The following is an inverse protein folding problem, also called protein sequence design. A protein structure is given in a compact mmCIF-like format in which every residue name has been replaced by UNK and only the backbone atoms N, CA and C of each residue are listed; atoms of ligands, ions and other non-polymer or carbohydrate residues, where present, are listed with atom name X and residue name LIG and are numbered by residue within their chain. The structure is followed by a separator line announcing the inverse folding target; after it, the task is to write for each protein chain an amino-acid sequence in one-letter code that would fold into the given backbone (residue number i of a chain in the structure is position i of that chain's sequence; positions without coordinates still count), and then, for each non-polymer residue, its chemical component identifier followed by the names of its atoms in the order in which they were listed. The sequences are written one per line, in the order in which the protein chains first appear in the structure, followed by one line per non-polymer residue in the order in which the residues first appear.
data_IF_792656486763
#
_entry.id   IF_792656486763
#
_cell.length_a   1.000
_cell.length_b   1.000
_cell.length_c   1.000
_cell.angle_alpha   90.00
_cell.angle_beta   90.00
_cell.angle_gamma   90.00
#
_symmetry.space_group_name_H-M   'P 1'
#
loop_
_entity.id
_entity.type
_entity.pdbx_description
1 polymer ?
#
# COMPACT_ATOMS: atom_id res chain seq x y z
N UNK A 1 -30.99 10.52 20.32
CA UNK A 1 -29.46 10.62 18.76
C UNK A 1 -28.81 9.49 19.32
N UNK A 2 -29.39 8.03 17.85
CA UNK A 2 -28.86 7.49 17.45
C UNK A 2 -27.05 7.67 17.38
N UNK A 3 -26.35 7.38 18.18
CA UNK A 3 -24.87 7.78 17.78
C UNK A 3 -24.20 5.93 17.47
N UNK A 4 -24.07 5.85 16.32
CA UNK A 4 -22.90 4.59 15.92
C UNK A 4 -24.20 3.66 14.86
N UNK A 5 -24.90 4.18 13.56
CA UNK A 5 -24.93 3.09 13.32
C UNK A 5 -23.61 2.97 12.38
N UNK A 6 -22.98 2.22 12.40
CA UNK A 6 -21.86 1.77 11.47
C UNK A 6 -22.46 0.49 10.42
N UNK A 7 -22.82 0.75 9.18
CA UNK A 7 -23.50 -0.22 8.00
C UNK A 7 -21.96 -0.45 7.56
N UNK A 8 -21.72 -2.17 7.57
CA UNK A 8 -20.54 -3.01 7.65
C UNK A 8 -20.91 -3.31 5.92
N UNK A 9 -20.39 -3.14 5.08
CA UNK A 9 -20.56 -3.24 3.67
C UNK A 9 -19.21 -4.07 3.04
N UNK A 10 -19.70 -5.19 3.09
CA UNK A 10 -19.18 -5.99 2.71
C UNK A 10 -18.34 -5.80 1.10
N UNK A 11 -17.16 -5.94 0.57
CA UNK A 11 -16.43 -5.29 -0.18
C UNK A 11 -16.87 -6.67 -1.69
N UNK A 12 -16.62 -7.87 -1.55
CA UNK A 12 -17.55 -9.15 -2.47
C UNK A 12 -18.89 -8.54 -2.34
N UNK A 13 -19.83 -7.61 -2.00
CA UNK A 13 -21.08 -7.57 -2.63
C UNK A 13 -20.78 -6.66 -3.43
N UNK A 14 -20.04 -6.09 -4.31
CA UNK A 14 -19.47 -4.88 -5.24
C UNK A 14 -18.53 -5.02 -5.98
N UNK A 15 -17.64 -6.26 -5.89
CA UNK A 15 -16.61 -7.13 -7.06
C UNK A 15 -17.02 -8.55 -6.84
N UNK A 16 -16.53 -8.27 -8.40
CA UNK A 16 -17.10 -9.84 -9.41
C UNK A 16 -16.17 -10.93 -9.11
N UNK A 17 -14.76 -10.90 -8.36
CA UNK A 17 -13.90 -11.17 -7.95
C UNK A 17 -13.15 -10.42 -7.06
N UNK A 18 -12.42 -11.70 -6.51
CA UNK A 18 -11.01 -11.33 -5.93
C UNK A 18 -10.45 -10.04 -6.05
N UNK A 19 -9.95 -9.32 -5.19
CA UNK A 19 -8.89 -8.19 -5.33
C UNK A 19 -8.18 -8.54 -6.22
N UNK A 20 -7.23 -9.78 -6.17
CA UNK A 20 -5.88 -10.29 -6.54
C UNK A 20 -5.95 -10.64 -7.74
N UNK A 21 -7.12 -11.50 -8.08
CA UNK A 21 -7.49 -11.62 -9.46
C UNK A 21 -7.32 -10.10 -10.49
N UNK A 22 -8.81 -9.09 -9.63
CA UNK A 22 -8.93 -7.53 -10.48
C UNK A 22 -7.46 -7.93 -10.91
N UNK A 23 -6.57 -7.23 -9.83
CA UNK A 23 -5.09 -6.82 -9.99
C UNK A 23 -4.66 -7.08 -11.26
N UNK A 24 -4.19 -8.32 -11.66
CA UNK A 24 -3.78 -8.91 -12.79
C UNK A 24 -4.93 -8.17 -13.86
N UNK A 25 -5.62 -7.63 -13.93
CA UNK A 25 -6.02 -6.31 -15.34
C UNK A 25 -5.86 -5.35 -15.37
N UNK A 26 -4.64 -5.15 -14.16
CA UNK A 26 -3.96 -3.64 -14.55
C UNK A 26 -2.74 -4.39 -15.18
N UNK A 27 -2.83 -3.78 -16.49
CA UNK A 27 -1.78 -3.66 -17.50
C UNK A 27 -0.24 -2.77 -16.80
N UNK A 28 1.21 -3.09 -17.33
CA UNK A 28 1.95 -2.10 -16.90
C UNK A 28 2.12 -1.22 -17.58
N UNK A 29 0.94 0.16 -18.18
CA UNK A 29 0.73 1.30 -18.74
C UNK A 29 0.12 1.80 -17.87
N UNK A 30 0.53 3.21 -17.38
CA UNK A 30 0.17 4.29 -16.66
C UNK A 30 0.20 5.32 -16.85
N UNK A 31 -0.49 6.01 -17.75
CA UNK A 31 -0.52 6.96 -18.39
C UNK A 31 -0.81 8.31 -17.74
N UNK A 32 -1.71 7.93 -16.74
CA UNK A 32 -2.02 9.41 -15.93
C UNK A 32 -0.98 9.34 -14.87
N UNK A 33 -0.63 8.46 -14.55
CA UNK A 33 0.03 8.62 -13.67
C UNK A 33 1.41 9.07 -13.36
N UNK A 34 2.28 8.51 -14.79
CA UNK A 34 3.57 9.09 -15.69
C UNK A 34 3.07 10.37 -15.69
N UNK A 35 1.98 11.15 -16.27
CA UNK A 35 2.30 12.23 -17.05
C UNK A 35 2.18 13.13 -15.43
N UNK A 36 1.51 12.55 -15.01
CA UNK A 36 1.26 13.55 -13.26
C UNK A 36 2.80 13.80 -12.41
N UNK A 37 3.71 12.80 -12.58
CA UNK A 37 4.71 12.83 -11.41
C UNK A 37 5.57 13.11 -12.71
N UNK A 38 5.91 13.32 -13.71
CA UNK A 38 6.52 13.91 -14.58
C UNK A 38 6.53 15.60 -14.62
N UNK A 39 5.62 15.79 -14.23
CA UNK A 39 5.00 17.15 -14.14
C UNK A 39 5.65 18.19 -12.82
N UNK A 40 5.72 16.83 -11.59
CA UNK A 40 6.62 16.76 -10.45
C UNK A 40 7.82 16.95 -10.47
N UNK A 41 8.75 16.80 -11.85
CA UNK A 41 9.72 16.68 -12.23
C UNK A 41 10.59 15.40 -11.08
N UNK A 42 9.60 14.02 -10.84
CA UNK A 42 10.24 12.90 -10.86
C UNK A 42 11.05 12.00 -11.26
N UNK A 43 11.96 10.77 -11.32
CA UNK A 43 12.60 10.11 -12.10
C UNK A 43 12.17 9.33 -12.88
N UNK A 44 12.29 8.67 -13.90
CA UNK A 44 11.41 7.83 -14.18
C UNK A 44 11.28 6.10 -13.20
N UNK A 45 12.43 6.20 -12.15
CA UNK A 45 12.77 4.97 -11.57
C UNK A 45 11.46 5.48 -10.18
N UNK A 46 11.50 6.51 -9.83
CA UNK A 46 11.11 6.96 -8.84
C UNK A 46 9.29 7.13 -8.90
N UNK A 47 9.14 7.12 -10.66
CA UNK A 47 7.50 7.02 -10.77
C UNK A 47 7.21 5.28 -11.00
N UNK A 48 7.97 4.55 -11.25
CA UNK A 48 7.96 2.50 -11.14
C UNK A 48 7.58 2.54 -9.56
N UNK A 49 8.03 2.94 -8.55
CA UNK A 49 7.56 2.86 -7.70
C UNK A 49 6.34 2.94 -7.40
N UNK A 50 5.63 4.35 -8.14
CA UNK A 50 4.08 4.35 -7.70
C UNK A 50 3.09 3.30 -8.29
N UNK A 51 3.67 2.12 -8.99
CA UNK A 51 2.90 0.99 -10.10
C UNK A 51 2.91 0.20 -8.65
N UNK A 52 3.68 -0.48 -7.84
CA UNK A 52 3.96 -1.06 -6.92
C UNK A 52 2.93 -1.05 -5.61
N UNK A 53 2.61 -2.13 -5.02
CA UNK A 53 2.13 -1.90 -3.77
C UNK A 53 2.98 -1.68 -2.28
N UNK A 54 2.86 -0.78 -2.18
CA UNK A 54 3.89 -0.26 -1.04
C UNK A 54 3.43 -1.48 0.35
N UNK A 55 4.66 -1.23 1.44
CA UNK A 55 4.02 -2.20 2.54
C UNK A 55 3.80 -1.43 3.39
N UNK A 56 3.38 -1.61 4.72
CA UNK A 56 2.46 -0.28 5.66
C UNK A 56 2.90 -0.78 6.85
N UNK A 57 3.57 -0.61 7.85
CA UNK A 57 3.93 -0.58 9.42
C UNK A 57 2.62 -1.32 9.94
N UNK A 58 1.69 -2.36 9.75
CA UNK A 58 0.27 -1.78 10.81
C UNK A 58 0.76 -2.36 11.74
N UNK A 59 1.52 -3.35 12.57
CA UNK A 59 1.91 -3.25 13.76
C UNK A 59 2.46 -1.99 14.62
N UNK A 60 3.17 -1.81 13.76
CA UNK A 60 3.76 -0.20 14.41
C UNK A 60 2.93 0.94 14.10
N UNK A 61 1.98 1.13 13.61
CA UNK A 61 1.11 2.18 13.39
C UNK A 61 0.09 1.81 14.57
N UNK A 62 0.00 1.90 15.84
CA UNK A 62 -0.79 1.43 16.56
C UNK A 62 -1.76 2.93 17.85
N UNK A 63 -1.34 4.22 17.30
CA UNK A 63 -1.79 5.14 17.85
C UNK A 63 -1.54 6.68 16.77
N UNK A 64 -2.35 7.61 17.00
CA UNK A 64 -2.26 8.95 15.90
C UNK A 64 -0.76 9.39 16.34
N UNK A 65 -0.05 9.49 17.16
CA UNK A 65 1.37 9.80 17.43
C UNK A 65 2.60 9.47 16.49
N UNK A 66 2.15 8.04 16.47
CA UNK A 66 3.36 7.98 15.21
C UNK A 66 3.56 7.88 14.24
N UNK A 67 2.06 8.91 13.47
CA UNK A 67 2.33 9.60 12.19
C UNK A 67 2.96 11.16 12.28
N UNK A 68 3.20 11.41 13.65
CA UNK A 68 4.11 12.57 14.02
C UNK A 68 5.65 12.88 13.71
N UNK A 69 5.89 11.18 14.08
CA UNK A 69 7.34 10.98 13.87
C UNK A 69 7.68 11.40 12.85
N UNK A 70 9.59 11.66 12.83
CA UNK A 70 9.62 12.17 11.14
C UNK A 70 10.70 10.94 10.58
N UNK A 71 11.09 10.12 11.41
CA UNK A 71 11.65 8.75 10.77
C UNK A 71 10.65 7.90 10.62
N UNK A 72 11.15 7.08 9.87
CA UNK A 72 10.76 5.71 9.08
C UNK A 72 10.73 4.36 10.17
N UNK A 73 10.18 3.48 10.29
CA UNK A 73 10.20 2.93 11.57
C UNK A 73 11.16 1.56 10.89
N UNK A 74 12.12 0.73 12.23
CA UNK A 74 13.09 0.01 11.55
C UNK A 74 12.19 -0.68 10.51
N UNK A 75 13.07 -1.92 9.46
CA UNK A 75 12.77 -2.71 8.96
C UNK A 75 11.85 -3.78 9.36
N UNK A 76 12.44 -4.32 10.67
CA UNK A 76 11.73 -5.29 11.88
C UNK A 76 10.39 -4.93 12.32
N UNK A 77 10.19 -3.84 12.17
CA UNK A 77 8.41 -3.21 12.52
C UNK A 77 7.56 -3.22 11.80
N UNK A 78 7.97 -3.72 10.13
CA UNK A 78 7.28 -3.66 9.09
C UNK A 78 6.84 -5.23 8.86
N UNK A 79 6.13 -5.67 9.92
CA UNK A 79 5.14 -6.79 10.00
C UNK A 79 3.67 -6.69 10.15
N UNK A 80 3.18 -7.88 9.60
CA UNK A 80 1.47 -7.98 9.85
C UNK A 80 1.64 -9.04 10.46
N UNK A 81 0.81 -9.01 11.50
CA UNK A 81 0.83 -10.24 12.49
C UNK A 81 -0.80 -11.12 11.78
N UNK A 82 -1.97 -10.63 11.22
CA UNK A 82 -2.23 -11.06 10.50
C UNK A 82 -2.02 -11.94 8.86
N UNK A 83 -1.27 -13.04 9.27
CA UNK A 83 -0.88 -14.24 8.72
C UNK A 83 -1.37 -14.71 7.56
N UNK A 84 -1.87 -14.46 6.37
CA UNK A 84 -1.67 -15.38 5.13
C UNK A 84 -0.54 -15.61 4.18
N UNK A 85 0.47 -14.61 4.29
CA UNK A 85 1.66 -15.44 3.25
C UNK A 85 3.12 -14.09 4.01
N UNK A 86 3.89 -14.78 4.53
CA UNK A 86 5.42 -13.72 5.48
C UNK A 86 5.96 -13.81 4.04
N UNK A 87 6.02 -14.32 2.75
CA UNK A 87 6.99 -14.61 1.98
C UNK A 87 6.71 -13.20 1.16
N UNK A 88 6.21 -12.36 0.95
CA UNK A 88 5.87 -11.23 -0.14
C UNK A 88 6.74 -9.85 0.31
N UNK A 89 6.59 -9.74 1.85
CA UNK A 89 6.81 -8.54 2.45
C UNK A 89 8.53 -8.18 2.59
N UNK A 90 9.31 -9.05 2.87
CA UNK A 90 10.69 -9.08 3.18
C UNK A 90 11.16 -8.43 1.53
N UNK A 91 10.93 -9.33 0.18
CA UNK A 91 11.32 -9.06 -1.14
C UNK A 91 11.55 -8.04 -1.67
N UNK A 92 9.98 -6.67 -0.98
CA UNK A 92 9.99 -5.50 -1.56
C UNK A 92 10.81 -4.36 -1.20
N UNK A 93 10.93 -4.44 -0.05
CA UNK A 93 12.07 -4.11 1.04
C UNK A 93 14.11 -3.58 0.48
N UNK A 94 14.13 -4.92 0.25
CA UNK A 94 15.05 -4.57 -0.52
C UNK A 94 15.22 -4.49 -1.60
N UNK A 95 14.75 -4.10 -2.79
CA UNK A 95 14.76 -3.24 -3.83
C UNK A 95 14.76 -2.15 -3.91
N UNK A 96 14.36 -1.30 -2.62
CA UNK A 96 14.07 0.21 -2.50
C UNK A 96 15.44 0.82 -1.89
N UNK A 97 16.88 0.57 -1.60
CA UNK A 97 17.81 0.82 -0.63
C UNK A 97 18.55 1.08 -2.22
N UNK A 98 19.11 1.97 -2.05
CA UNK A 98 19.97 3.11 -2.68
C UNK A 98 19.43 4.23 -3.58
#
# INVERSE_FOLDING_TARGET
MKVCQLKYIDSMQFMNSSLASLTKNLGNNYPITTEYFKKQSYSSEQISLAYHKGIFPHEYIDSHDQFKETELPLIHEFHSILEDDQDQDQAIYKNGDA
#
